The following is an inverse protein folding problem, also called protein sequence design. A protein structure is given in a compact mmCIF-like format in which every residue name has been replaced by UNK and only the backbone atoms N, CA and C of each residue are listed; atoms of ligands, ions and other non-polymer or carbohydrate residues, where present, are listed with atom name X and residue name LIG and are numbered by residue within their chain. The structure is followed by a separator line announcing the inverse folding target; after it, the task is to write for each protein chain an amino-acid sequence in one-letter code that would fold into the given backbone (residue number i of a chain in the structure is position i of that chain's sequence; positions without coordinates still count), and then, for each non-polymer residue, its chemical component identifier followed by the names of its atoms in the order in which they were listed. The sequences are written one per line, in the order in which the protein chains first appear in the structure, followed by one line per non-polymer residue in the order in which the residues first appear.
data_IF_590819913553
#
_entry.id   IF_590819913553
#
_cell.length_a   1.000
_cell.length_b   1.000
_cell.length_c   1.000
_cell.angle_alpha   90.00
_cell.angle_beta   90.00
_cell.angle_gamma   90.00
#
_symmetry.space_group_name_H-M   'P 1'
#
loop_
_entity.id
_entity.type
_entity.pdbx_description
1 polymer ?
#
# COMPACT_ATOMS: atom_id res chain seq x y z
N UNK A 1 5.34 -26.29 19.26
CA UNK A 1 3.82 -26.33 19.34
C UNK A 1 3.18 -25.14 18.99
N UNK A 2 3.55 -24.15 19.02
CA UNK A 2 2.91 -22.98 18.45
C UNK A 2 3.91 -22.33 17.46
N UNK A 3 5.13 -22.63 17.06
CA UNK A 3 6.51 -22.30 16.37
C UNK A 3 6.24 -23.41 15.01
N UNK A 4 5.87 -24.48 15.49
CA UNK A 4 5.20 -25.41 14.18
C UNK A 4 4.01 -24.73 13.27
N UNK A 5 2.94 -24.67 14.20
CA UNK A 5 1.83 -23.99 13.56
C UNK A 5 2.20 -22.94 12.47
N UNK A 6 2.89 -21.93 12.92
CA UNK A 6 3.17 -20.50 12.03
C UNK A 6 3.99 -21.05 10.96
N UNK A 7 5.03 -22.18 10.75
CA UNK A 7 6.02 -22.53 10.03
C UNK A 7 5.26 -23.46 8.81
N UNK A 8 4.35 -24.34 9.74
CA UNK A 8 3.36 -25.08 8.30
C UNK A 8 2.57 -24.07 7.54
N UNK A 9 1.53 -23.10 8.43
CA UNK A 9 1.20 -21.98 7.57
C UNK A 9 1.75 -21.70 6.46
N UNK A 10 3.34 -21.17 6.58
CA UNK A 10 3.62 -20.10 5.81
C UNK A 10 4.52 -21.66 4.68
N UNK A 11 4.67 -22.33 4.51
CA UNK A 11 5.09 -23.65 4.02
C UNK A 11 4.17 -23.92 3.08
N UNK A 12 2.62 -24.40 3.58
CA UNK A 12 1.24 -24.13 2.86
C UNK A 12 0.91 -22.93 1.69
N UNK A 13 1.29 -22.20 2.09
CA UNK A 13 1.51 -20.49 1.67
C UNK A 13 2.45 -20.62 0.43
N UNK A 14 3.42 -21.08 0.50
CA UNK A 14 4.16 -21.13 -0.30
C UNK A 14 3.72 -21.84 -1.30
N UNK A 15 3.64 -23.03 -1.04
CA UNK A 15 2.87 -24.48 -1.66
C UNK A 15 2.07 -23.92 -2.52
N UNK A 16 1.14 -23.54 -2.24
CA UNK A 16 -0.12 -22.93 -2.87
C UNK A 16 0.23 -22.05 -3.91
N UNK A 17 1.25 -21.09 -3.98
CA UNK A 17 1.90 -20.20 -4.97
C UNK A 17 2.56 -21.20 -5.83
N UNK A 18 3.66 -22.10 -5.62
CA UNK A 18 4.17 -22.65 -6.72
C UNK A 18 2.94 -23.61 -7.47
N UNK A 19 2.19 -23.63 -7.12
CA UNK A 19 1.14 -24.42 -7.54
C UNK A 19 -0.34 -23.54 -8.55
N UNK A 20 0.31 -22.49 -8.49
CA UNK A 20 -0.59 -21.55 -8.96
C UNK A 20 -2.10 -20.88 -8.68
N UNK A 21 -2.15 -21.43 -7.33
CA UNK A 21 -3.34 -21.34 -6.79
C UNK A 21 -3.77 -20.05 -6.07
N UNK A 22 -4.54 -19.11 -6.43
CA UNK A 22 -5.36 -18.10 -5.70
C UNK A 22 -5.23 -18.16 -4.22
N UNK A 23 -5.24 -16.99 -3.43
CA UNK A 23 -5.58 -17.08 -1.98
C UNK A 23 -6.49 -16.82 -2.09
N UNK A 24 -8.05 -17.95 -0.93
CA UNK A 24 -9.15 -18.16 -0.65
C UNK A 24 -9.43 -17.51 0.90
N UNK A 25 -10.39 -17.04 0.54
CA UNK A 25 -10.49 -16.51 2.03
C UNK A 25 -12.05 -16.82 2.75
N UNK A 26 -12.36 -18.16 2.93
CA UNK A 26 -13.51 -18.30 3.43
C UNK A 26 -14.67 -17.76 4.09
N UNK A 27 -15.29 -17.47 4.02
CA UNK A 27 -16.53 -16.76 4.84
C UNK A 27 -17.71 -16.44 4.47
N UNK A 28 -18.39 -15.18 5.41
CA UNK A 28 -19.35 -14.60 5.13
C UNK A 28 -19.47 -13.47 5.76
N UNK A 29 -19.94 -11.89 5.08
CA UNK A 29 -20.11 -10.70 5.54
C UNK A 29 -20.25 -11.08 6.98
N UNK A 30 -21.19 -12.01 7.54
CA UNK A 30 -21.54 -12.28 9.01
C UNK A 30 -20.76 -12.61 10.11
N UNK A 31 -20.02 -14.24 9.26
CA UNK A 31 -18.96 -14.81 10.05
C UNK A 31 -17.80 -14.10 9.72
N UNK A 32 -17.82 -12.81 9.02
CA UNK A 32 -16.27 -12.54 8.51
C UNK A 32 -15.42 -13.30 7.28
N UNK A 33 -14.10 -12.74 7.04
CA UNK A 33 -13.39 -13.25 6.20
C UNK A 33 -12.52 -14.28 6.81
N UNK A 34 -12.21 -15.41 7.15
CA UNK A 34 -11.45 -16.27 7.42
C UNK A 34 -9.51 -15.68 7.23
N UNK A 35 -8.96 -15.60 8.07
CA UNK A 35 -7.60 -15.19 7.56
C UNK A 35 -6.40 -16.32 8.11
N UNK A 36 -7.23 -17.75 8.64
CA UNK A 36 -6.49 -18.97 8.85
C UNK A 36 -5.37 -19.02 10.01
N UNK A 37 -5.61 -17.64 10.50
CA UNK A 37 -3.90 -17.65 11.45
C UNK A 37 -4.90 -16.89 12.47
N UNK A 38 -5.72 -16.47 12.67
CA UNK A 38 -6.57 -16.27 14.25
C UNK A 38 -7.63 -15.04 14.00
N UNK A 39 -7.79 -14.13 13.06
CA UNK A 39 -9.12 -13.24 13.13
C UNK A 39 -9.65 -13.51 11.97
N UNK A 40 -11.20 -13.37 12.11
CA UNK A 40 -12.17 -12.93 11.38
C UNK A 40 -12.93 -11.99 11.37
N UNK A 41 -12.51 -10.73 10.98
CA UNK A 41 -12.95 -9.34 10.96
C UNK A 41 -14.10 -9.40 9.90
N UNK A 42 -15.27 -8.83 10.95
CA UNK A 42 -16.44 -8.57 10.17
C UNK A 42 -16.65 -6.94 10.35
N UNK A 43 -16.26 -6.11 9.10
CA UNK A 43 -16.39 -5.02 9.07
C UNK A 43 -18.33 -4.26 9.04
N UNK A 44 -18.33 -3.01 9.96
CA UNK A 44 -19.60 -2.46 9.65
C UNK A 44 -19.09 -1.17 8.59
N UNK A 45 -20.06 -0.43 7.98
CA UNK A 45 -20.09 1.22 7.51
C UNK A 45 -21.11 1.94 8.30
N UNK A 46 -21.39 2.50 8.60
CA UNK A 46 -21.86 3.69 9.14
C UNK A 46 -22.18 4.79 7.91
N UNK A 47 -23.95 4.89 7.44
CA UNK A 47 -24.43 5.88 6.50
C UNK A 47 -24.44 7.32 7.07
N UNK A 48 -25.00 8.45 6.25
CA UNK A 48 -24.60 9.53 6.57
C UNK A 48 -26.02 9.78 7.67
N UNK A 49 -26.80 8.69 7.89
CA UNK A 49 -28.20 8.74 8.47
C UNK A 49 -28.04 7.84 10.38
N UNK A 50 -26.72 7.76 10.34
CA UNK A 50 -26.13 6.56 11.49
C UNK A 50 -26.61 5.44 11.53
N UNK A 51 -26.80 5.14 9.60
CA UNK A 51 -27.23 3.28 10.30
C UNK A 51 -26.31 2.45 9.86
N UNK A 52 -25.97 1.67 10.31
CA UNK A 52 -24.76 0.70 10.41
C UNK A 52 -25.33 -0.36 9.51
N UNK A 53 -24.67 -0.51 8.28
CA UNK A 53 -24.48 -2.02 7.53
C UNK A 53 -23.27 -2.99 7.77
N UNK A 54 -23.63 -4.21 7.23
CA UNK A 54 -22.94 -5.15 6.96
C UNK A 54 -21.61 -4.64 6.05
N UNK A 55 -20.80 -4.89 5.91
CA UNK A 55 -19.63 -4.87 4.75
C UNK A 55 -20.30 -6.19 4.23
N UNK A 56 -20.27 -6.07 2.35
CA UNK A 56 -20.34 -7.40 1.74
C UNK A 56 -18.55 -7.89 1.54
N UNK A 57 -19.15 -9.05 0.99
CA UNK A 57 -18.07 -9.72 0.47
C UNK A 57 -16.39 -9.10 -0.10
N UNK A 58 -17.36 -8.64 -0.88
CA UNK A 58 -16.37 -7.60 -1.93
C UNK A 58 -15.28 -7.05 -1.04
N UNK A 59 -16.32 -6.10 -0.05
CA UNK A 59 -15.70 -4.87 0.67
C UNK A 59 -14.73 -5.30 1.79
N UNK A 60 -14.95 -6.93 2.16
CA UNK A 60 -14.19 -7.33 2.95
C UNK A 60 -12.75 -8.00 2.63
N UNK A 61 -12.27 -8.38 1.02
CA UNK A 61 -11.64 -9.12 0.92
C UNK A 61 -10.65 -7.90 0.20
N UNK A 62 -11.10 -6.78 0.33
CA UNK A 62 -10.38 -5.40 0.30
C UNK A 62 -9.21 -5.54 1.55
N UNK A 63 -9.43 -5.80 2.54
CA UNK A 63 -8.81 -6.02 3.86
C UNK A 63 -7.57 -7.35 4.01
N UNK A 64 -7.80 -8.27 3.28
CA UNK A 64 -7.69 -9.30 3.28
C UNK A 64 -6.30 -9.33 2.34
N UNK A 65 -6.27 -8.46 1.11
CA UNK A 65 -5.46 -8.37 0.30
C UNK A 65 -3.97 -8.11 0.70
N UNK A 66 -4.30 -6.98 1.86
CA UNK A 66 -2.93 -6.14 2.66
C UNK A 66 -2.44 -7.26 3.95
N UNK A 67 -3.88 -7.84 4.50
CA UNK A 67 -2.97 -8.96 5.91
C UNK A 67 -3.37 -10.59 5.66
N UNK A 68 -2.69 -11.11 4.52
CA UNK A 68 -2.44 -12.12 4.46
C UNK A 68 -1.26 -12.21 3.61
N UNK A 69 -1.56 -11.84 1.97
CA UNK A 69 -0.61 -12.14 1.05
C UNK A 69 0.60 -11.11 0.52
N UNK A 70 0.41 -9.73 1.19
CA UNK A 70 1.71 -8.81 0.65
C UNK A 70 2.59 -9.04 1.66
N UNK A 71 3.65 -9.48 0.40
CA UNK A 71 4.93 -10.01 0.64
C UNK A 71 6.17 -9.41 0.60
N UNK A 72 6.03 -8.23 1.93
CA UNK A 72 6.59 -6.99 2.39
C UNK A 72 6.25 -6.81 4.10
N UNK A 73 5.17 -7.37 4.26
CA UNK A 73 4.81 -7.29 6.08
C UNK A 73 5.22 -7.88 6.83
N UNK A 74 5.49 -7.18 8.40
CA UNK A 74 6.23 -8.08 9.07
C UNK A 74 4.59 -8.64 10.07
N UNK A 75 4.62 -10.15 10.24
CA UNK A 75 3.74 -10.52 11.16
C UNK A 75 2.18 -10.19 10.84
N UNK A 76 2.38 -10.06 9.15
CA UNK A 76 0.83 -9.67 8.74
C UNK A 76 0.16 -8.44 9.13
N UNK A 77 1.22 -7.65 9.62
CA UNK A 77 1.00 -6.06 10.13
C UNK A 77 2.20 -4.67 9.89
N UNK A 78 1.53 -3.63 9.05
CA UNK A 78 2.63 -2.62 8.86
C UNK A 78 2.66 -1.38 10.00
N UNK A 79 2.71 -1.65 11.25
CA UNK A 79 2.36 -0.94 12.27
C UNK A 79 3.39 -0.25 12.90
N UNK A 80 4.20 -1.50 13.57
CA UNK A 80 5.36 -1.52 14.09
C UNK A 80 6.51 -1.37 13.23
N UNK A 81 7.29 -1.67 12.25
CA UNK A 81 8.67 -1.93 12.22
C UNK A 81 8.88 -0.90 11.14
N UNK A 82 8.10 0.26 10.96
CA UNK A 82 8.07 1.80 10.66
C UNK A 82 8.09 2.59 11.57
N UNK A 83 7.99 2.48 12.59
CA UNK A 83 8.35 3.71 13.87
C UNK A 83 9.89 3.93 13.60
N UNK A 84 9.66 5.50 14.05
CA UNK A 84 10.64 6.16 14.21
C UNK A 84 11.21 5.43 15.47
N UNK A 85 12.57 5.70 15.54
CA UNK A 85 13.48 4.80 17.12
C UNK A 85 12.73 5.31 18.62
N UNK A 86 13.06 5.31 19.36
CA UNK A 86 12.66 6.14 20.65
C UNK A 86 11.30 6.48 21.08
N UNK A 87 10.86 7.31 22.06
CA UNK A 87 10.02 8.19 22.56
C UNK A 87 9.17 8.73 20.74
N UNK A 88 9.64 9.32 20.34
CA UNK A 88 9.30 10.14 18.63
C UNK A 88 8.62 8.83 17.50
N UNK A 89 8.62 7.73 18.16
CA UNK A 89 8.04 6.88 17.82
C UNK A 89 6.53 6.13 17.97
N UNK A 90 6.44 6.50 19.43
CA UNK A 90 5.59 6.81 20.22
C UNK A 90 3.89 7.58 20.40
N UNK A 91 4.81 8.73 20.12
CA UNK A 91 3.69 9.97 19.76
C UNK A 91 2.83 9.88 18.08
N UNK A 92 1.46 10.58 18.37
CA UNK A 92 1.02 10.92 16.90
C UNK A 92 1.84 11.01 15.67
N UNK A 93 2.25 10.30 14.69
CA UNK A 93 2.88 10.27 13.25
C UNK A 93 2.79 11.33 13.31
N UNK A 94 3.73 12.39 12.08
CA UNK A 94 3.85 13.28 11.02
C UNK A 94 4.97 13.32 9.84
N UNK A 95 4.25 13.28 9.11
CA UNK A 95 5.56 13.50 7.92
C UNK A 95 6.10 14.80 7.91
N UNK A 96 6.09 15.56 8.71
CA UNK A 96 6.81 17.26 8.62
C UNK A 96 8.04 16.75 9.66
N UNK A 97 8.74 17.17 8.92
CA UNK A 97 9.98 16.49 9.54
C UNK A 97 10.94 14.93 9.81
N UNK A 98 9.78 14.44 9.23
CA UNK A 98 10.49 12.88 8.78
C UNK A 98 11.15 12.75 7.54
N UNK A 99 12.96 12.05 7.90
CA UNK A 99 13.39 11.95 6.50
C UNK A 99 12.83 11.10 5.77
N UNK A 100 13.22 10.66 4.58
CA UNK A 100 13.19 9.53 3.59
C UNK A 100 14.52 8.85 4.13
N UNK A 101 14.50 7.50 5.39
CA UNK A 101 15.50 6.92 5.33
C UNK A 101 15.05 5.59 4.29
N UNK A 102 16.11 4.85 4.42
CA UNK A 102 16.76 3.71 3.46
C UNK A 102 16.17 2.87 4.09
N UNK A 103 15.23 1.58 3.11
CA UNK A 103 14.93 0.50 4.03
C UNK A 103 15.98 -0.39 4.65
N UNK A 104 16.01 -1.39 5.18
CA UNK A 104 16.90 -2.72 5.89
C UNK A 104 17.41 -2.96 4.59
N UNK A 105 18.77 -3.00 4.48
CA UNK A 105 19.40 -3.56 3.50
C UNK A 105 19.94 -3.07 2.12
N UNK A 106 19.28 -1.22 2.13
CA UNK A 106 19.32 -1.06 1.27
C UNK A 106 20.05 0.75 1.59
N UNK A 107 20.77 1.19 0.22
CA UNK A 107 21.42 2.25 1.15
C UNK A 107 20.50 3.49 0.68
N UNK A 108 20.49 3.26 -0.61
CA UNK A 108 19.17 4.56 -0.71
C UNK A 108 17.99 4.71 -0.56
N UNK A 109 17.61 5.85 0.17
CA UNK A 109 16.10 6.24 0.34
C UNK A 109 14.94 5.42 -0.29
N UNK A 110 14.12 4.89 0.84
CA UNK A 110 13.07 4.50 0.14
C UNK A 110 12.16 4.81 -0.73
N UNK A 111 12.02 6.35 -0.78
CA UNK A 111 10.72 6.96 -1.87
C UNK A 111 11.29 7.13 -3.07
N UNK A 112 12.98 7.33 -2.57
CA UNK A 112 13.95 7.25 -4.14
C UNK A 112 13.85 5.84 -4.74
N UNK A 113 13.85 4.73 -3.76
CA UNK A 113 14.05 3.88 -4.36
C UNK A 113 12.56 3.12 -5.04
N UNK A 114 11.27 3.85 -4.75
CA UNK A 114 10.37 3.53 -4.94
C UNK A 114 10.35 4.22 -6.45
N UNK A 115 10.62 5.24 -6.55
CA UNK A 115 10.17 6.67 -7.62
C UNK A 115 10.70 5.61 -9.04
N UNK A 116 12.46 5.18 -8.51
CA UNK A 116 13.10 4.78 -9.55
C UNK A 116 12.42 3.36 -9.82
N UNK A 117 11.71 2.56 -9.08
CA UNK A 117 11.30 1.12 -9.48
C UNK A 117 10.04 1.36 -10.59
N UNK A 118 9.02 1.72 -9.83
CA UNK A 118 7.59 2.30 -10.46
C UNK A 118 7.29 3.39 -11.45
N UNK A 119 8.39 4.38 -11.64
CA UNK A 119 8.56 5.46 -12.68
C UNK A 119 7.79 6.26 -12.46
N UNK A 120 6.92 6.36 -11.34
CA UNK A 120 5.80 7.47 -10.70
C UNK A 120 5.78 7.49 -9.07
N UNK A 121 4.69 8.02 -8.77
CA UNK A 121 4.82 8.25 -7.42
C UNK A 121 3.04 7.39 -6.89
N UNK A 122 2.83 6.60 -8.11
CA UNK A 122 1.50 5.95 -7.52
C UNK A 122 1.40 4.14 -8.97
N UNK A 123 0.74 3.12 -8.45
CA UNK A 123 0.93 2.14 -9.22
C UNK A 123 0.84 2.53 -10.72
N UNK A 124 -0.27 3.30 -10.61
CA UNK A 124 -0.85 3.64 -11.93
C UNK A 124 -0.21 4.94 -13.21
N UNK A 125 0.64 5.58 -12.33
CA UNK A 125 1.24 6.73 -12.48
C UNK A 125 0.19 7.74 -12.88
N UNK A 126 -0.67 7.83 -12.11
CA UNK A 126 -1.96 8.40 -12.43
C UNK A 126 -1.61 10.27 -11.76
N UNK A 127 -0.79 10.09 -10.62
CA UNK A 127 -0.33 11.43 -9.78
C UNK A 127 0.19 12.77 -10.66
N UNK A 128 -0.29 13.58 -11.71
CA UNK A 128 0.06 14.37 -12.47
C UNK A 128 1.09 15.50 -11.72
N UNK A 129 0.71 15.86 -10.78
CA UNK A 129 1.40 16.60 -10.17
C UNK A 129 2.62 16.22 -9.42
N UNK A 130 2.56 15.19 -9.02
CA UNK A 130 3.90 14.48 -8.72
C UNK A 130 4.76 14.22 -9.55
N UNK A 131 4.59 13.84 -10.75
CA UNK A 131 5.19 13.18 -11.90
C UNK A 131 5.79 14.78 -12.52
N UNK A 132 5.03 15.96 -12.26
CA UNK A 132 5.55 17.10 -12.75
C UNK A 132 6.76 17.60 -11.91
N UNK A 133 6.56 17.27 -10.46
CA UNK A 133 7.69 17.24 -9.60
C UNK A 133 8.93 17.11 -9.77
N UNK A 134 9.05 15.62 -9.82
CA UNK A 134 9.75 14.60 -9.78
C UNK A 134 10.54 13.95 -11.23
N UNK A 135 9.52 14.05 -12.09
CA UNK A 135 9.82 13.02 -13.21
C UNK A 135 10.01 14.28 -14.12
N UNK A 136 10.64 15.40 -14.52
CA UNK A 136 10.75 16.45 -15.30
C UNK A 136 10.68 15.52 -16.91
N UNK A 137 10.22 15.78 -17.55
CA UNK A 137 10.61 15.04 -19.30
C UNK A 137 10.32 13.62 -19.17
N UNK A 138 9.45 13.22 -17.69
CA UNK A 138 9.23 11.92 -17.46
C UNK A 138 10.78 11.18 -16.72
N UNK A 139 12.23 12.11 -16.66
CA UNK A 139 13.09 11.22 -16.34
C UNK A 139 12.64 11.60 -14.72
N UNK A 140 12.81 10.48 -13.94
CA UNK A 140 13.20 10.67 -11.90
C UNK A 140 14.66 11.64 -11.67
N UNK A 141 14.25 13.08 -11.30
CA UNK A 141 15.21 14.21 -10.70
C UNK A 141 15.27 13.21 -9.29
N UNK A 142 16.41 12.65 -9.28
CA UNK A 142 16.77 11.61 -7.83
C UNK A 142 17.78 12.84 -6.90
N UNK A 143 18.09 13.92 -7.94
CA UNK A 143 18.92 14.81 -6.91
C UNK A 143 17.29 15.95 -5.82
N UNK A 144 16.01 16.25 -6.38
CA UNK A 144 15.57 16.43 -5.92
C UNK A 144 14.91 15.92 -4.95
N UNK A 145 14.72 14.57 -5.32
CA UNK A 145 13.60 13.66 -4.53
C UNK A 145 15.02 13.49 -2.88
N UNK A 146 16.53 13.37 -3.40
CA UNK A 146 17.07 13.23 -1.74
C UNK A 146 17.62 14.42 -1.12
N UNK A 147 16.74 15.53 -1.28
CA UNK A 147 16.51 16.42 -0.65
C UNK A 147 15.86 15.81 0.50
N UNK A 148 14.84 15.30 0.52
CA UNK A 148 14.28 14.62 1.41
C UNK A 148 14.91 13.54 2.60
N UNK A 149 16.00 13.34 2.66
CA UNK A 149 16.75 12.47 2.86
C UNK A 149 17.35 12.73 4.42
N UNK A 150 18.13 11.83 4.87
CA UNK A 150 19.17 12.73 6.42
C UNK A 150 19.81 13.15 5.38
N UNK A 151 19.85 14.61 6.36
CA UNK A 151 20.98 15.66 5.85
C UNK A 151 20.29 16.76 5.27
N UNK A 152 19.13 16.43 4.61
CA UNK A 152 18.81 17.34 3.28
C UNK A 152 17.65 18.46 3.99
N UNK A 153 16.82 19.28 3.01
CA UNK A 153 16.23 20.14 3.38
C UNK A 153 14.90 20.38 3.07
N UNK A 154 14.25 19.12 3.25
CA UNK A 154 13.23 18.49 2.67
C UNK A 154 12.71 17.39 3.65
N UNK A 155 11.54 17.21 3.51
CA UNK A 155 10.88 16.04 4.84
C UNK A 155 10.25 14.93 3.81
N UNK A 156 9.43 13.66 4.27
CA UNK A 156 8.69 13.13 3.46
C UNK A 156 7.40 13.43 3.11
N UNK A 157 6.99 14.59 4.23
CA UNK A 157 5.32 15.32 3.66
C UNK A 157 5.85 16.57 2.60
N UNK A 158 7.05 16.83 2.17
CA UNK A 158 7.01 17.75 1.05
C UNK A 158 7.42 16.38 -0.15
N UNK A 159 7.69 15.03 -0.12
CA UNK A 159 7.48 14.12 -1.06
C UNK A 159 6.04 13.64 -1.30
N UNK A 160 5.00 13.68 -0.32
CA UNK A 160 4.19 12.79 -0.70
C UNK A 160 2.52 13.85 -0.24
N UNK A 161 2.99 14.67 0.25
CA UNK A 161 1.75 15.75 0.29
C UNK A 161 1.11 16.54 -0.90
N UNK A 162 0.11 16.41 -1.41
CA UNK A 162 -0.83 17.08 -2.57
C UNK A 162 -0.53 18.18 -2.36
N UNK A 163 -0.70 19.16 -3.15
CA UNK A 163 -1.35 20.69 -2.98
C UNK A 163 -2.32 21.13 -2.63
N UNK A 164 -2.93 21.80 -1.65
CA UNK A 164 -4.25 22.11 -1.50
C UNK A 164 -5.11 21.79 -2.24
N UNK A 165 -5.07 22.31 -3.70
CA UNK A 165 -5.99 21.88 -4.58
C UNK A 165 -6.41 20.35 -5.04
N UNK A 166 -5.30 19.64 -5.27
CA UNK A 166 -5.48 18.06 -5.26
C UNK A 166 -6.41 17.45 -4.13
N UNK A 167 -5.52 17.97 -3.09
CA UNK A 167 -6.09 17.77 -1.76
C UNK A 167 -7.69 18.11 -1.71
N UNK A 168 -8.47 18.78 -1.97
CA UNK A 168 -9.91 19.16 -2.38
C UNK A 168 -10.47 18.44 -2.99
N UNK A 169 -9.65 18.32 -4.03
CA UNK A 169 -10.58 17.17 -5.61
C UNK A 169 -10.50 16.09 -4.99
N UNK A 170 -9.44 15.32 -4.10
CA UNK A 170 -9.32 14.35 -3.11
C UNK A 170 -10.90 14.01 -2.60
N UNK A 171 -10.61 14.56 -1.62
CA UNK A 171 -11.32 14.83 -0.32
C UNK A 171 -12.86 15.17 -0.91
N UNK A 172 -13.01 15.11 -2.11
CA UNK A 172 -14.71 15.42 -2.62
C UNK A 172 -14.71 14.30 -3.60
N UNK A 173 -14.23 14.08 -3.98
CA UNK A 173 -14.15 12.36 -4.90
C UNK A 173 -14.59 11.53 -3.90
N UNK A 174 -13.83 11.34 -2.60
CA UNK A 174 -14.10 10.33 -1.72
C UNK A 174 -15.37 11.09 -0.60
N UNK A 175 -15.36 12.02 -0.47
CA UNK A 175 -16.92 12.23 -0.38
C UNK A 175 -17.59 11.37 -0.95
N UNK A 176 -17.95 11.68 -2.33
CA UNK A 176 -18.58 10.84 -2.86
C UNK A 176 -18.90 9.74 -3.10
N UNK A 177 -17.97 9.00 -3.18
CA UNK A 177 -17.93 7.09 -2.24
C UNK A 177 -18.69 7.18 -1.42
N UNK A 178 -17.72 8.22 -0.68
CA UNK A 178 -18.57 7.95 0.88
C UNK A 178 -20.23 7.78 1.32
N UNK A 179 -20.90 8.83 0.64
CA UNK A 179 -22.51 9.28 0.43
C UNK A 179 -22.85 7.87 -0.64
N UNK A 180 -22.50 7.68 -1.23
CA UNK A 180 -22.65 6.08 -2.42
C UNK A 180 -22.41 5.28 -1.76
N UNK A 181 -21.38 5.17 -0.96
CA UNK A 181 -21.47 3.61 0.13
C UNK A 181 -20.64 2.62 -0.98
N UNK A 182 -20.19 3.71 -1.95
CA UNK A 182 -20.11 1.95 -3.47
C UNK A 182 -18.27 2.31 -3.35
N UNK A 183 -18.04 1.34 -2.10
CA UNK A 183 -16.77 0.74 -1.61
C UNK A 183 -16.21 -0.35 -2.27
N UNK A 184 -17.45 -1.13 -2.72
CA UNK A 184 -17.24 -2.45 -3.50
C UNK A 184 -16.76 -2.40 -4.85
N UNK A 185 -16.92 -1.16 -5.36
CA UNK A 185 -16.23 -0.61 -6.73
C UNK A 185 -14.50 -0.43 -6.51
N UNK A 186 -14.11 -0.37 -5.34
CA UNK A 186 -12.71 -0.06 -4.73
C UNK A 186 -12.77 1.03 -3.58
N UNK A 187 -11.53 1.36 -3.28
CA UNK A 187 -12.25 2.54 -1.96
C UNK A 187 -10.60 3.68 -2.13
N UNK A 188 -9.62 3.16 -3.21
CA UNK A 188 -9.18 4.45 -4.26
C UNK A 188 -9.95 5.53 -4.75
N UNK A 189 -9.51 6.64 -4.71
CA UNK A 189 -10.15 8.22 -5.37
C UNK A 189 -9.38 8.12 -5.91
N UNK A 190 -9.67 8.10 -7.61
CA UNK A 190 -9.17 8.87 -8.60
C UNK A 190 -9.73 9.65 -9.13
N UNK A 191 -9.04 11.37 -9.32
CA UNK A 191 -9.39 12.21 -9.97
C UNK A 191 -10.18 12.04 -11.20
N UNK A 192 -9.57 11.33 -12.46
CA UNK A 192 -9.72 10.49 -13.45
C UNK A 192 -9.18 9.52 -13.86
N UNK A 193 -10.02 8.30 -14.84
CA UNK A 193 -9.66 7.38 -15.24
C UNK A 193 -7.68 7.34 -15.57
N UNK A 194 -7.52 6.17 -14.91
CA UNK A 194 -5.58 6.43 -15.02
C UNK A 194 -5.47 5.56 -16.09
N UNK A 195 -4.49 5.81 -17.02
CA UNK A 195 -3.96 5.28 -18.30
C UNK A 195 -3.81 3.86 -18.55
N UNK A 196 -2.84 3.94 -17.13
CA UNK A 196 -1.68 2.39 -17.43
C UNK A 196 -2.75 1.29 -16.58
N UNK A 197 -3.99 1.23 -17.24
CA UNK A 197 -4.88 0.34 -16.63
C UNK A 197 -5.43 -0.86 -17.26
N UNK A 198 -5.24 -2.18 -17.85
CA UNK A 198 -5.82 -2.89 -18.40
C UNK A 198 -7.46 -3.45 -18.49
N UNK A 199 -8.05 -2.53 -19.68
CA UNK A 199 -9.48 -2.61 -19.31
C UNK A 199 -10.03 -4.02 -19.42
N UNK A 200 -9.42 -5.09 -19.91
CA UNK A 200 -9.76 -6.66 -19.84
C UNK A 200 -8.18 -6.98 -19.29
N UNK A 201 -7.86 -8.24 -18.28
CA UNK A 201 -7.34 -9.07 -17.96
C UNK A 201 -7.78 -10.42 -18.26
N UNK A 202 -6.44 -11.65 -19.24
CA UNK A 202 -6.68 -12.39 -19.39
C UNK A 202 -5.79 -13.40 -18.27
N UNK A 203 -6.18 -14.47 -17.98
CA UNK A 203 -5.00 -15.19 -17.35
C UNK A 203 -4.38 -15.54 -17.91
N UNK A 204 -3.14 -15.02 -17.04
CA UNK A 204 -1.89 -15.71 -18.33
C UNK A 204 -0.08 -15.27 -17.32
N UNK A 205 0.71 -15.41 -18.19
CA UNK A 205 2.36 -14.33 -17.47
C UNK A 205 1.77 -12.76 -17.81
N UNK A 206 1.94 -12.52 -16.47
CA UNK A 206 2.38 -10.32 -16.59
C UNK A 206 3.27 -10.06 -17.36
N UNK A 207 4.10 -11.16 -17.79
CA UNK A 207 5.41 -10.70 -18.35
C UNK A 207 6.60 -9.73 -17.70
N UNK A 208 6.19 -9.57 -16.31
CA UNK A 208 6.90 -8.85 -15.40
C UNK A 208 8.13 -9.10 -15.24
N UNK A 209 8.33 -10.42 -15.37
CA UNK A 209 9.65 -11.16 -15.53
C UNK A 209 10.72 -10.73 -16.42
N UNK A 210 10.03 -10.71 -17.70
CA UNK A 210 10.60 -10.56 -18.70
C UNK A 210 11.29 -8.93 -18.64
N UNK A 211 10.38 -7.94 -17.82
CA UNK A 211 10.87 -6.72 -18.04
C UNK A 211 12.49 -6.46 -17.24
N UNK A 212 13.02 -7.79 -16.51
CA UNK A 212 14.23 -7.37 -15.61
C UNK A 212 13.66 -6.40 -14.67
N UNK A 213 12.56 -6.46 -14.25
CA UNK A 213 11.92 -4.70 -12.98
C UNK A 213 11.39 -6.00 -11.97
N UNK A 214 11.45 -7.01 -11.23
CA UNK A 214 10.75 -8.11 -10.77
C UNK A 214 11.95 -7.98 -9.50
N UNK A 215 11.23 -6.90 -8.56
CA UNK A 215 12.35 -7.03 -6.91
C UNK A 215 11.81 -7.89 -6.16
N UNK A 216 12.60 -8.43 -5.32
CA UNK A 216 12.25 -9.24 -4.24
C UNK A 216 13.04 -8.96 -2.87
N UNK A 217 13.49 -7.48 -2.67
CA UNK A 217 14.75 -7.04 -1.49
C UNK A 217 14.10 -6.30 -0.70
N UNK A 218 12.02 -6.36 -1.24
CA UNK A 218 11.46 -5.46 -0.21
C UNK A 218 11.38 -5.76 1.28
N UNK A 219 11.19 -5.03 2.27
CA UNK A 219 11.70 -4.99 3.50
C UNK A 219 10.71 -3.90 4.34
N UNK A 220 10.13 -4.09 4.58
CA UNK A 220 9.06 -3.16 6.05
C UNK A 220 10.10 -2.73 6.77
N UNK A 221 11.28 -2.60 7.02
CA UNK A 221 11.99 -2.33 8.10
C UNK A 221 12.82 -1.39 8.01
N UNK A 222 12.43 -0.10 8.16
CA UNK A 222 13.95 0.66 8.17
C UNK A 222 14.95 1.03 8.39
N UNK A 223 15.92 1.34 7.55
CA UNK A 223 17.39 1.26 8.70
C UNK A 223 17.41 2.89 9.48
N UNK A 224 16.75 3.01 10.34
CA UNK A 224 16.94 3.90 11.05
C UNK A 224 18.52 4.05 11.67
N UNK A 225 19.18 4.54 11.75
CA UNK A 225 20.60 4.91 12.24
C UNK A 225 20.39 5.27 13.73
#
# INVERSE_FOLDING_TARGET
MADDRVRDFYAEEQEKKVRGRLPAFPGTPELGADQRVRLAPAGLIEDAKERLRLQTLEEHVYCMGWHTNLGVTVDQTFAFPRKVPGREGWRTLHLRGLPDVPRAGHTAPETATYFERVQGGDEFRANEELLARFFPNGVLDLSAVRRAAPGGDRDLAWLVTPSRGRALQLDKAYLVLVREQAFALGRDTLLAPPANVHRTVENGSTELKATGRLYTDGRLHLAWE
#
